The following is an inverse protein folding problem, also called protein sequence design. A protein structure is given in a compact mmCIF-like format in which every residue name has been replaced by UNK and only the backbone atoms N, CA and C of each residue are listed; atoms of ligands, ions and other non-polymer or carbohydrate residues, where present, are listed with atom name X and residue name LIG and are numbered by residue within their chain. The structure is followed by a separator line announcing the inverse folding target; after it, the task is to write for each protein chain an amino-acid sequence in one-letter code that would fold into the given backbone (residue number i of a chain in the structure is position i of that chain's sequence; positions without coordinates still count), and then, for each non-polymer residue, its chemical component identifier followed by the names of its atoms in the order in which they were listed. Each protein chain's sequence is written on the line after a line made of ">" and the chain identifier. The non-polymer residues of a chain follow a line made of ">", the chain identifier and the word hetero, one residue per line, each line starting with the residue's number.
data_IF_060061909458
#
_entry.id   IF_060061909458
#
_cell.length_a   1.000
_cell.length_b   1.000
_cell.length_c   1.000
_cell.angle_alpha   90.00
_cell.angle_beta   90.00
_cell.angle_gamma   90.00
#
_symmetry.space_group_name_H-M   'P 1'
#
loop_
_entity.id
_entity.type
_entity.pdbx_description
1 polymer ?
#
# COMPACT_ATOMS: atom_id res chain seq x y z
N UNK A 1 0.57 -15.95 -7.39
CA UNK A 1 1.34 -14.88 -7.01
C UNK A 1 1.62 -14.31 -7.84
N UNK A 2 2.30 -14.79 -9.46
CA UNK A 2 2.67 -13.79 -10.35
C UNK A 2 1.69 -12.56 -10.64
N UNK A 3 1.17 -11.89 -10.82
CA UNK A 3 0.26 -11.24 -10.78
C UNK A 3 0.43 -10.08 -9.56
N UNK A 4 0.21 -10.70 -8.77
CA UNK A 4 0.47 -9.90 -7.59
C UNK A 4 1.66 -9.16 -6.82
N UNK A 5 2.81 -9.86 -7.58
CA UNK A 5 4.27 -9.38 -7.79
C UNK A 5 4.55 -8.63 -8.80
N UNK A 6 3.92 -8.64 -10.02
CA UNK A 6 4.18 -7.78 -10.93
C UNK A 6 3.74 -6.54 -10.60
N UNK A 7 2.22 -6.57 -9.73
CA UNK A 7 1.85 -5.03 -9.61
C UNK A 7 3.22 -4.42 -8.01
N UNK A 8 3.55 -5.19 -7.68
CA UNK A 8 4.51 -4.96 -6.44
C UNK A 8 5.49 -4.22 -6.76
N UNK A 9 6.43 -5.02 -8.40
CA UNK A 9 7.79 -4.70 -8.79
C UNK A 9 7.24 -3.44 -9.18
N UNK A 10 5.78 -3.25 -10.41
CA UNK A 10 5.76 -2.28 -10.78
C UNK A 10 5.58 -1.14 -9.89
N UNK A 11 4.54 -1.01 -8.17
CA UNK A 11 4.40 0.30 -7.88
C UNK A 11 5.97 0.52 -6.78
N UNK A 12 6.65 -0.63 -6.61
CA UNK A 12 8.04 -0.33 -5.94
C UNK A 12 8.75 0.32 -6.90
N UNK A 13 9.10 0.51 -8.09
CA UNK A 13 9.30 1.06 -9.00
C UNK A 13 8.67 2.39 -8.84
N UNK A 14 7.33 2.43 -9.29
CA UNK A 14 7.06 3.95 -8.87
C UNK A 14 7.07 5.02 -8.03
N UNK A 15 7.00 4.48 -6.51
CA UNK A 15 7.57 4.87 -5.42
C UNK A 15 8.95 5.07 -5.49
N UNK A 16 10.08 4.44 -5.92
CA UNK A 16 11.56 5.18 -6.42
C UNK A 16 11.53 6.50 -6.50
N UNK A 17 11.02 6.43 -7.71
CA UNK A 17 11.04 7.37 -8.51
C UNK A 17 10.63 8.50 -7.98
N UNK A 18 9.30 8.21 -7.28
CA UNK A 18 8.79 9.61 -6.59
C UNK A 18 9.31 9.62 -5.16
N UNK A 19 10.05 9.11 -4.46
CA UNK A 19 11.08 9.37 -3.33
C UNK A 19 12.27 10.41 -3.86
N UNK A 20 13.15 9.90 -5.55
CA UNK A 20 13.75 10.64 -6.18
C UNK A 20 13.61 11.95 -6.41
N UNK A 21 12.15 12.05 -6.56
CA UNK A 21 11.21 13.23 -6.77
C UNK A 21 11.44 14.08 -5.37
N UNK A 22 11.51 13.69 -4.09
CA UNK A 22 11.47 14.19 -2.94
C UNK A 22 10.14 14.29 -2.34
N UNK A 23 9.63 13.34 -2.80
CA UNK A 23 7.98 13.24 -2.20
C UNK A 23 7.55 11.77 -1.23
N UNK A 24 7.16 12.01 -0.36
CA UNK A 24 6.70 10.62 0.57
C UNK A 24 5.77 9.51 -0.06
N UNK A 25 6.26 8.27 -0.06
CA UNK A 25 4.87 7.56 -0.54
C UNK A 25 4.34 7.59 0.72
N UNK A 26 3.15 7.11 0.38
CA UNK A 26 1.87 6.65 1.75
C UNK A 26 2.58 5.21 1.84
N UNK A 27 2.35 5.43 3.68
CA UNK A 27 2.47 4.43 4.86
C UNK A 27 1.57 2.83 4.31
N UNK A 28 0.37 3.27 3.71
CA UNK A 28 -0.25 2.47 3.38
C UNK A 28 0.29 1.23 2.09
N UNK A 29 0.95 2.36 0.92
CA UNK A 29 2.36 1.75 -0.27
C UNK A 29 2.46 0.88 0.22
N UNK A 30 3.89 1.54 1.47
CA UNK A 30 4.71 0.74 1.76
C UNK A 30 4.72 -0.54 2.54
N UNK A 31 3.44 -0.29 3.51
CA UNK A 31 2.85 -1.82 3.93
C UNK A 31 2.56 -2.72 2.94
N UNK A 32 1.69 -2.58 2.06
CA UNK A 32 1.13 -3.85 0.85
C UNK A 32 2.46 -3.82 0.76
N UNK A 33 3.16 -3.13 0.23
CA UNK A 33 4.79 -3.61 -0.09
C UNK A 33 5.11 -5.31 0.58
N UNK A 34 5.57 -4.59 1.55
CA UNK A 34 6.00 -5.27 2.65
C UNK A 34 5.31 -6.62 2.81
N UNK A 35 3.87 -6.49 3.01
CA UNK A 35 2.68 -7.27 3.31
C UNK A 35 2.97 -8.57 1.89
N UNK A 36 3.02 -8.05 0.81
CA UNK A 36 3.01 -8.97 -0.34
C UNK A 36 4.65 -9.58 -0.50
N UNK A 37 5.61 -8.82 -0.23
CA UNK A 37 6.81 -9.90 0.23
C UNK A 37 6.79 -11.16 1.08
N UNK A 38 6.48 -10.26 2.38
CA UNK A 38 5.78 -11.68 3.40
C UNK A 38 4.81 -13.03 2.62
N UNK A 39 3.92 -12.20 2.11
CA UNK A 39 3.12 -13.70 0.95
C UNK A 39 3.86 -14.33 0.08
N UNK A 40 4.48 -14.14 -0.44
CA UNK A 40 5.25 -14.80 -0.97
C UNK A 40 6.46 -15.41 -0.30
N UNK A 41 6.99 -15.02 0.71
CA UNK A 41 8.35 -16.24 1.27
C UNK A 41 6.92 -17.33 2.28
N UNK A 42 5.91 -16.43 2.29
CA UNK A 42 4.55 -17.80 3.02
C UNK A 42 4.39 -18.80 2.05
N UNK A 43 4.18 -18.36 0.67
CA UNK A 43 4.00 -19.07 -0.37
C UNK A 43 5.21 -19.96 -0.83
N UNK A 44 6.20 -19.68 -1.13
CA UNK A 44 7.24 -20.62 -1.07
C UNK A 44 7.78 -21.66 -0.19
N UNK A 45 7.19 -21.13 0.83
CA UNK A 45 8.13 -22.13 2.58
C UNK A 45 6.32 -23.04 2.05
N UNK A 46 4.80 -23.18 1.62
CA UNK A 46 4.29 -24.38 1.68
C UNK A 46 4.69 -25.15 0.21
N UNK A 47 5.40 -24.52 -0.16
CA UNK A 47 6.02 -25.03 -2.02
C UNK A 47 6.83 -26.03 -1.29
N UNK A 48 7.96 -25.44 -0.94
CA UNK A 48 8.62 -26.34 0.01
C UNK A 48 8.28 -27.71 0.79
N UNK A 49 7.73 -27.36 1.98
CA UNK A 49 7.03 -28.63 2.41
C UNK A 49 6.43 -29.25 1.57
N UNK A 50 5.33 -29.08 1.25
CA UNK A 50 4.57 -29.99 -0.21
C UNK A 50 5.36 -30.77 -1.02
N UNK A 51 6.74 -30.17 -1.39
CA UNK A 51 7.80 -30.93 -2.11
C UNK A 51 8.52 -32.12 -0.97
N UNK A 52 8.94 -31.33 -0.03
CA UNK A 52 9.61 -32.29 1.16
C UNK A 52 8.62 -33.38 1.70
N UNK A 53 7.15 -33.06 1.79
CA UNK A 53 6.61 -34.58 2.02
C UNK A 53 6.00 -35.42 0.87
N UNK A 54 5.79 -34.71 -0.46
CA UNK A 54 6.04 -35.66 -1.85
C UNK A 54 7.08 -36.62 -1.89
N UNK A 55 8.15 -36.13 -1.96
CA UNK A 55 9.75 -36.83 -1.69
C UNK A 55 9.47 -37.98 -0.27
N UNK A 56 8.79 -37.78 0.66
CA UNK A 56 8.68 -39.03 1.96
C UNK A 56 7.21 -39.61 1.36
N UNK A 57 6.31 -39.39 0.94
CA UNK A 57 5.43 -40.27 0.49
C UNK A 57 5.79 -41.02 -0.57
N UNK A 58 6.76 -41.20 -0.98
CA UNK A 58 7.25 -42.31 -2.54
C UNK A 58 7.63 -43.44 -1.63
N UNK A 59 7.76 -43.02 -0.15
CA UNK A 59 8.61 -44.10 0.83
C UNK A 59 7.32 -44.58 1.74
N UNK A 60 6.35 -44.02 1.85
CA UNK A 60 5.50 -44.55 2.95
C UNK A 60 3.77 -43.71 2.78
N UNK A 61 3.04 -44.06 2.93
CA UNK A 61 1.83 -43.67 2.62
C UNK A 61 1.46 -42.24 3.48
N UNK A 62 1.08 -41.38 3.15
CA UNK A 62 0.97 -39.90 3.94
C UNK A 62 -0.15 -39.61 4.43
N UNK A 63 0.25 -39.10 6.23
CA UNK A 63 -0.74 -39.14 6.99
C UNK A 63 -1.75 -38.16 6.89
N UNK A 64 -2.90 -38.08 7.15
CA UNK A 64 -4.46 -37.24 6.99
C UNK A 64 -4.39 -36.10 7.38
N UNK A 65 -3.05 -35.92 8.19
CA UNK A 65 -2.87 -34.44 9.36
C UNK A 65 -2.32 -33.03 8.57
N UNK A 66 -0.92 -33.97 7.34
CA UNK A 66 -0.55 -33.01 6.71
C UNK A 66 -0.91 -32.52 5.52
N UNK A 67 -2.17 -32.64 5.01
CA UNK A 67 -3.19 -32.59 3.89
C UNK A 67 -3.41 -31.42 4.48
N UNK A 68 -4.22 -31.92 5.88
CA UNK A 68 -5.21 -30.71 6.51
C UNK A 68 -4.25 -29.36 6.78
N UNK A 69 -3.36 -29.87 6.97
CA UNK A 69 -1.98 -28.39 7.20
C UNK A 69 -1.81 -27.74 6.30
N UNK A 70 -1.83 -28.32 5.18
CA UNK A 70 -1.36 -27.74 3.87
C UNK A 70 -2.62 -27.24 3.40
N UNK A 71 -4.05 -27.50 3.58
CA UNK A 71 -5.07 -26.92 3.02
C UNK A 71 -5.28 -25.86 3.80
N UNK A 72 -5.10 -25.66 5.00
CA UNK A 72 -5.50 -24.41 5.74
C UNK A 72 -4.80 -23.93 5.62
N UNK A 73 -3.36 -23.45 5.23
CA UNK A 73 -2.05 -22.69 4.86
C UNK A 73 -2.40 -22.02 3.38
N UNK A 74 -3.02 -23.00 2.66
CA UNK A 74 -2.88 -22.55 1.14
C UNK A 74 -4.90 -21.78 1.06
N UNK A 75 -5.36 -21.86 2.50
CA UNK A 75 -6.45 -20.89 2.43
C UNK A 75 -6.42 -20.19 2.55
N UNK A 76 -5.23 -19.85 3.68
CA UNK A 76 -4.95 -18.39 4.80
C UNK A 76 -3.93 -17.80 3.33
N UNK A 77 -3.09 -18.10 2.91
CA UNK A 77 -2.92 -17.45 1.17
C UNK A 77 -3.64 -16.95 0.44
N UNK A 78 -4.60 -18.03 -0.05
CA UNK A 78 -5.61 -17.44 -0.71
C UNK A 78 -6.42 -16.14 -0.18
N UNK A 79 -6.77 -16.03 1.18
CA UNK A 79 -7.61 -15.13 1.40
C UNK A 79 -6.57 -14.12 1.42
N UNK A 80 -5.54 -14.28 1.86
CA UNK A 80 -4.75 -12.72 1.93
C UNK A 80 -4.49 -11.91 0.69
N UNK A 81 -4.25 -13.08 -0.49
CA UNK A 81 -3.73 -12.65 -1.23
C UNK A 81 -5.16 -12.16 -1.81
N UNK A 82 -6.57 -12.30 -1.83
CA UNK A 82 -7.72 -11.81 -2.40
C UNK A 82 -7.72 -10.21 -1.51
N UNK A 83 -7.18 -10.50 -0.41
CA UNK A 83 -7.27 -8.50 0.21
C UNK A 83 -6.12 -8.04 -0.66
N UNK A 84 -4.89 -8.71 -0.24
CA UNK A 84 -3.99 -8.09 -1.33
C UNK A 84 -3.94 -7.27 -2.78
N UNK A 85 -4.92 -7.92 -3.17
CA UNK A 85 -5.32 -7.30 -4.93
C UNK A 85 -6.60 -6.54 -4.71
N UNK A 86 -7.52 -6.20 -3.79
CA UNK A 86 -8.01 -5.04 -4.17
C UNK A 86 -7.59 -4.09 -3.31
N UNK A 87 -6.64 -4.10 -2.35
CA UNK A 87 -5.97 -3.00 -2.16
C UNK A 87 -4.96 -1.98 -3.29
N UNK A 88 -4.40 -3.41 -4.06
CA UNK A 88 -3.28 -2.92 -5.36
C UNK A 88 -4.68 -2.29 -6.07
N UNK A 89 -5.44 -2.57 -6.14
CA UNK A 89 -6.44 -1.83 -6.70
C UNK A 89 -7.06 -0.34 -6.72
N UNK A 90 -7.11 0.11 -5.18
CA UNK A 90 -6.62 1.42 -4.98
C UNK A 90 -5.89 2.02 -4.97
N UNK A 91 -5.28 1.53 -5.40
CA UNK A 91 -3.41 2.07 -5.21
C UNK A 91 -3.64 2.96 -6.82
N UNK A 92 -4.19 2.77 -7.94
CA UNK A 92 -3.67 2.76 -8.88
C UNK A 92 -4.12 4.40 -9.43
N UNK A 93 -4.72 5.91 -8.60
CA UNK A 93 -4.81 6.56 -8.84
C UNK A 93 -3.50 7.70 -7.65
N UNK A 94 -3.55 7.12 -6.70
CA UNK A 94 -2.86 8.16 -5.59
C UNK A 94 -1.31 7.21 -4.52
N UNK A 95 -0.16 7.19 -4.81
CA UNK A 95 0.61 6.72 -4.53
C UNK A 95 1.63 7.44 -3.47
N UNK A 96 0.89 8.96 -3.14
CA UNK A 96 1.83 10.11 -2.67
C UNK A 96 0.81 10.58 -1.74
N UNK A 97 1.52 10.37 -0.58
CA UNK A 97 1.07 12.10 0.30
C UNK A 97 0.70 12.98 -0.77
N UNK A 98 -0.46 13.73 -0.27
CA UNK A 98 -0.54 15.19 -0.67
C UNK A 98 0.03 16.19 -0.11
N UNK A 99 0.83 16.65 -0.45
CA UNK A 99 1.62 17.93 -0.03
C UNK A 99 0.32 19.07 0.09
N UNK A 100 -0.30 19.76 0.66
CA UNK A 100 -0.85 20.64 0.59
C UNK A 100 0.12 21.89 0.90
N UNK A 101 0.94 22.47 -0.39
CA UNK A 101 1.56 23.32 -0.51
C UNK A 101 0.41 24.38 -0.37
N UNK A 102 0.06 24.71 0.75
CA UNK A 102 -0.39 26.16 1.54
C UNK A 102 0.21 27.52 0.77
N UNK A 103 -0.01 27.66 -0.61
CA UNK A 103 0.46 28.74 -1.42
C UNK A 103 0.28 29.71 -0.36
N UNK A 104 1.42 30.20 0.40
CA UNK A 104 1.52 31.82 1.09
C UNK A 104 0.71 32.41 -0.30
N UNK A 105 -0.25 32.86 -0.57
CA UNK A 105 -0.64 33.69 -1.15
C UNK A 105 -0.21 35.09 -0.66
N UNK A 106 0.75 35.66 -1.51
CA UNK A 106 1.42 37.18 -0.79
C UNK A 106 0.49 37.84 -1.11
N UNK A 107 -0.19 38.44 0.27
CA UNK A 107 -1.13 39.41 0.39
C UNK A 107 -0.94 40.52 -0.83
N UNK A 108 -0.96 40.82 -1.97
CA UNK A 108 -0.64 42.08 -2.71
C UNK A 108 -1.83 43.05 -2.12
N UNK A 109 -1.03 43.81 -1.71
CA UNK A 109 -1.82 45.20 -1.40
C UNK A 109 -2.79 45.51 -2.38
N UNK A 110 -4.12 45.58 -2.70
CA UNK A 110 -4.52 46.63 -3.59
C UNK A 110 -3.88 47.94 -3.50
N UNK A 111 -4.23 48.93 -4.46
CA UNK A 111 -4.22 50.33 -3.84
C UNK A 111 -4.87 50.66 -2.71
N UNK A 112 -4.43 51.63 -2.11
CA UNK A 112 -5.20 52.16 -0.97
C UNK A 112 -5.91 53.05 -1.09
N UNK A 113 -7.08 53.34 -1.47
CA UNK A 113 -8.06 54.09 -1.58
C UNK A 113 -8.98 54.24 -0.71
N UNK A 114 -8.10 56.14 -0.57
CA UNK A 114 -8.09 56.75 0.74
C UNK A 114 -9.76 57.11 1.24
N UNK A 115 -11.00 56.68 0.92
CA UNK A 115 -12.17 56.69 1.14
C UNK A 115 -13.06 55.49 1.50
N UNK A 116 -12.51 54.42 1.66
CA UNK A 116 -13.39 53.06 2.00
C UNK A 116 -13.38 53.52 4.40
N UNK A 117 -13.80 53.93 4.68
CA UNK A 117 -13.80 53.87 6.33
C UNK A 117 -14.75 52.93 6.80
N UNK A 118 -15.56 52.23 6.14
CA UNK A 118 -16.82 51.11 6.89
C UNK A 118 -17.12 49.74 6.59
N UNK A 119 -15.52 49.34 6.78
CA UNK A 119 -16.22 47.74 6.96
C UNK A 119 -15.48 47.08 7.59
N UNK A 120 -14.09 47.47 8.26
CA UNK A 120 -13.51 46.83 9.03
C UNK A 120 -13.32 46.02 10.53
N UNK A 121 -14.70 46.23 10.94
CA UNK A 121 -15.35 45.52 11.90
C UNK A 121 -16.04 44.42 12.48
N UNK A 122 -16.22 43.47 11.54
CA UNK A 122 -16.92 42.35 11.69
C UNK A 122 -16.17 40.84 11.31
N UNK A 123 -14.55 40.96 11.58
CA UNK A 123 -14.13 39.81 11.99
C UNK A 123 -13.70 39.52 13.16
N UNK A 124 -13.35 40.31 14.23
CA UNK A 124 -13.47 40.12 15.73
C UNK A 124 -14.73 39.61 16.09
N UNK A 125 -15.81 39.19 16.02
CA UNK A 125 -16.83 38.50 16.51
C UNK A 125 -17.14 36.89 16.09
N UNK A 126 -15.95 36.16 15.48
CA UNK A 126 -16.45 34.82 14.99
C UNK A 126 -15.39 33.49 15.91
N UNK A 127 -14.38 34.44 16.92
CA UNK A 127 -13.99 33.20 17.77
C UNK A 127 -14.16 33.01 19.18
#
# INVERSE_FOLDING_TARGET
>A
MEKITKSRDDIEGKVKVVEGEGYKPKTDVVKWIEDVQKLENEWEAMQESINAAKMLTYKCCPTCSLRSEVSTQAQNIRDQLCGLKQVAESFRSNLVVEKYLVKKVEFIPGPLIEDQLTATRNLNKLL
#
